data_IF_440993830697
#
_entry.id   IF_440993830697
#
_cell.length_a   1.000
_cell.length_b   1.000
_cell.length_c   1.000
_cell.angle_alpha   90.00
_cell.angle_beta   90.00
_cell.angle_gamma   90.00
#
_symmetry.space_group_name_H-M   'P 1'
#
loop_
_entity.id
_entity.type
_entity.pdbx_description
1 polymer ?
#
# COMPACT_ATOMS: atom_id res chain seq x y z
N UNK A 1 -16.13 -3.24 -6.43
CA UNK A 1 -17.79 -2.47 -6.59
C UNK A 1 -18.53 -3.23 -6.77
N UNK A 2 -18.78 -3.87 -7.46
CA UNK A 2 -19.70 -4.72 -8.22
C UNK A 2 -20.37 -6.00 -7.32
N UNK A 3 -19.01 -6.54 -7.03
CA UNK A 3 -19.17 -8.06 -6.15
C UNK A 3 -18.80 -7.52 -4.41
N UNK A 4 -18.20 -6.50 -4.77
CA UNK A 4 -19.22 -5.81 -2.50
C UNK A 4 -20.02 -4.89 -2.52
N UNK A 5 -21.12 -5.22 -3.66
CA UNK A 5 -22.68 -4.23 -3.74
C UNK A 5 -22.35 -2.61 -3.62
N UNK A 6 -20.92 -1.93 -3.78
CA UNK A 6 -20.63 -0.65 -3.65
C UNK A 6 -20.49 -0.20 -4.78
N UNK A 7 -20.08 1.34 -4.84
CA UNK A 7 -20.07 2.53 -5.85
C UNK A 7 -18.90 2.06 -6.26
N UNK A 8 -18.15 2.36 -7.83
CA UNK A 8 -17.04 2.73 -8.51
C UNK A 8 -16.08 3.66 -7.34
N UNK A 9 -16.61 4.84 -7.37
CA UNK A 9 -16.05 5.96 -6.65
C UNK A 9 -15.72 5.55 -5.08
N UNK A 10 -15.95 4.64 -4.17
CA UNK A 10 -16.06 4.58 -2.89
C UNK A 10 -14.39 3.20 -2.96
N UNK A 11 -14.57 2.87 -3.88
CA UNK A 11 -13.77 1.38 -4.22
C UNK A 11 -11.93 2.55 -4.36
N UNK A 12 -12.73 3.64 -5.36
CA UNK A 12 -11.23 4.23 -6.32
C UNK A 12 -10.88 5.44 -4.80
N UNK A 13 -11.71 5.55 -4.13
CA UNK A 13 -11.68 6.36 -2.70
C UNK A 13 -10.29 5.57 -2.03
N UNK A 14 -10.61 4.35 -1.66
CA UNK A 14 -9.41 3.19 -1.02
C UNK A 14 -8.12 3.27 -1.83
N UNK A 15 -8.27 3.41 -3.47
CA UNK A 15 -7.27 3.18 -3.93
C UNK A 15 -6.38 4.74 -4.10
N UNK A 16 -6.88 5.53 -4.06
CA UNK A 16 -6.80 6.82 -4.04
C UNK A 16 -6.36 7.90 -2.78
N UNK A 17 -6.14 6.70 -1.78
CA UNK A 17 -6.45 7.28 -0.22
C UNK A 17 -5.14 8.19 -0.18
N UNK A 18 -3.77 8.17 -0.48
CA UNK A 18 -2.88 8.90 -0.15
C UNK A 18 -2.98 10.38 -0.75
N UNK A 19 -3.49 9.82 -2.02
CA UNK A 19 -3.55 11.52 -2.62
C UNK A 19 -4.97 12.30 -2.40
N UNK A 20 -5.93 11.70 -1.74
CA UNK A 20 -6.87 12.43 -0.69
C UNK A 20 -6.69 13.09 0.50
N UNK A 21 -5.63 12.24 1.32
CA UNK A 21 -5.35 12.33 2.24
C UNK A 21 -4.16 13.80 2.42
N UNK A 22 -3.32 13.72 1.81
CA UNK A 22 -2.60 14.56 1.34
C UNK A 22 -2.62 16.12 0.85
N UNK A 23 -3.80 15.72 0.03
CA UNK A 23 -4.42 17.01 -1.20
C UNK A 23 -4.71 18.01 0.09
N UNK A 24 -4.42 19.30 -0.42
CA UNK A 24 -4.72 20.60 0.06
C UNK A 24 -6.04 20.64 -0.34
N UNK A 25 -6.86 20.48 -0.99
CA UNK A 25 -8.12 20.90 -1.14
C UNK A 25 -9.33 20.29 -0.11
N UNK A 26 -8.47 19.18 0.66
CA UNK A 26 -9.22 18.57 1.74
C UNK A 26 -9.26 19.22 2.74
N UNK A 27 -7.95 20.37 3.44
CA UNK A 27 -7.30 20.64 4.40
C UNK A 27 -8.29 21.52 5.48
N UNK A 28 -9.60 21.60 5.21
CA UNK A 28 -10.40 22.09 5.54
C UNK A 28 -11.29 21.54 6.42
N UNK A 29 -11.29 19.95 6.16
CA UNK A 29 -11.67 18.71 6.79
C UNK A 29 -10.99 18.22 7.67
N UNK A 30 -9.47 17.81 7.65
CA UNK A 30 -8.82 18.22 8.53
C UNK A 30 -8.58 18.49 9.85
N UNK A 31 -9.14 19.75 10.06
CA UNK A 31 -9.04 20.70 10.65
C UNK A 31 -10.03 20.20 12.21
N UNK A 32 -11.08 19.34 11.73
CA UNK A 32 -12.04 18.93 12.52
C UNK A 32 -11.89 17.96 13.78
N UNK A 33 -10.72 17.33 14.09
CA UNK A 33 -10.35 16.28 15.05
C UNK A 33 -8.81 16.33 14.83
N UNK A 34 -7.73 17.61 14.89
CA UNK A 34 -6.86 17.58 14.90
C UNK A 34 -6.41 17.36 16.08
N UNK A 35 -6.57 16.41 17.10
CA UNK A 35 -5.24 15.89 17.56
C UNK A 35 -4.16 15.16 16.68
N UNK A 36 -2.94 15.78 16.67
CA UNK A 36 -1.89 15.40 16.41
C UNK A 36 -1.97 13.61 15.95
N UNK A 37 -2.37 13.89 14.50
CA UNK A 37 -2.45 12.03 13.72
C UNK A 37 -0.85 11.80 14.25
N UNK A 38 -0.52 10.51 14.75
CA UNK A 38 0.84 10.09 14.36
C UNK A 38 1.29 9.74 13.33
N UNK A 39 2.32 10.32 12.77
CA UNK A 39 2.96 9.74 11.19
C UNK A 39 2.56 8.61 11.29
N UNK A 40 2.47 8.18 9.95
CA UNK A 40 2.56 7.02 9.27
C UNK A 40 3.83 6.38 9.24
N UNK A 41 3.90 5.53 10.27
CA UNK A 41 5.12 4.50 10.71
C UNK A 41 5.22 3.39 9.86
N UNK A 42 6.60 3.22 8.66
CA UNK A 42 6.76 2.03 8.25
C UNK A 42 7.95 1.97 8.65
N UNK A 43 8.73 0.67 8.87
CA UNK A 43 10.18 0.14 8.93
C UNK A 43 10.06 -1.07 8.01
N UNK A 44 10.87 -0.70 6.97
CA UNK A 44 11.75 -2.14 5.89
C UNK A 44 12.83 -2.55 5.81
N UNK A 45 13.10 -3.82 5.24
CA UNK A 45 14.64 -4.29 5.90
C UNK A 45 14.40 -4.99 4.69
N UNK A 46 15.79 -5.20 3.65
CA UNK A 46 16.22 -6.26 3.17
C UNK A 46 17.65 -6.89 3.30
N UNK A 47 17.91 -7.88 3.48
CA UNK A 47 18.62 -8.77 3.87
C UNK A 47 19.41 -9.95 3.11
N UNK A 48 20.00 -9.71 2.47
CA UNK A 48 20.91 -10.91 1.45
C UNK A 48 22.34 -11.14 1.05
N UNK A 49 22.63 -12.05 0.45
CA UNK A 49 24.26 -12.56 0.71
C UNK A 49 24.52 -13.15 2.20
N UNK A 50 25.38 -12.33 2.68
CA UNK A 50 26.05 -12.67 4.20
C UNK A 50 25.09 -12.46 5.09
N UNK A 51 24.26 -11.12 4.79
CA UNK A 51 23.46 -11.36 5.90
C UNK A 51 22.32 -11.91 6.09
N UNK A 52 21.83 -12.88 4.70
CA UNK A 52 20.59 -13.66 5.37
C UNK A 52 21.13 -15.07 5.88
N UNK A 53 22.25 -15.49 5.78
CA UNK A 53 23.02 -16.42 6.10
C UNK A 53 22.11 -17.75 5.85
N UNK A 54 21.42 -17.88 4.67
CA UNK A 54 21.52 -18.98 3.75
C UNK A 54 20.99 -18.69 2.68
N UNK A 55 21.60 -17.59 2.30
CA UNK A 55 21.82 -17.34 0.30
C UNK A 55 20.39 -17.04 0.13
N UNK A 56 19.40 -16.65 0.91
CA UNK A 56 18.06 -16.31 0.39
C UNK A 56 18.17 -14.55 0.47
N UNK A 57 17.27 -14.47 -0.28
CA UNK A 57 16.66 -12.42 -0.07
C UNK A 57 15.57 -12.74 1.06
N UNK A 58 16.15 -11.90 2.15
CA UNK A 58 14.46 -12.16 3.16
C UNK A 58 14.08 -10.24 3.06
N UNK A 59 12.92 -9.88 2.81
CA UNK A 59 12.45 -9.05 2.57
C UNK A 59 11.23 -8.78 3.48
N UNK A 60 10.80 -7.59 4.40
CA UNK A 60 9.58 -7.55 5.39
C UNK A 60 9.70 -6.03 5.76
N UNK A 61 8.55 -5.55 6.45
CA UNK A 61 7.99 -4.77 6.35
C UNK A 61 6.96 -4.62 8.04
N UNK A 62 7.25 -3.49 8.71
CA UNK A 62 6.10 -3.26 9.72
C UNK A 62 5.37 -2.11 8.96
N UNK A 63 4.00 -1.57 9.00
CA UNK A 63 3.29 -1.39 8.80
C UNK A 63 2.42 -0.46 10.03
N UNK A 64 2.61 0.67 10.62
CA UNK A 64 1.94 1.27 11.35
C UNK A 64 1.21 2.26 10.62
N UNK A 65 -0.18 1.94 11.25
CA UNK A 65 -1.44 2.87 10.51
C UNK A 65 -2.61 2.66 11.69
N UNK A 66 -3.60 3.45 11.23
CA UNK A 66 -5.06 3.49 12.40
C UNK A 66 -5.25 1.71 13.04
N UNK A 67 -5.09 1.42 14.00
CA UNK A 67 -5.79 0.74 14.88
C UNK A 67 -6.97 -0.31 14.12
N UNK A 68 -7.80 0.18 13.53
CA UNK A 68 -8.92 0.37 13.28
C UNK A 68 -9.14 -0.39 11.88
N UNK A 69 -7.62 -0.28 11.12
CA UNK A 69 -7.42 -1.18 9.62
C UNK A 69 -7.37 -2.45 9.78
N UNK A 70 -6.67 -2.93 10.98
CA UNK A 70 -6.05 -3.89 11.51
C UNK A 70 -7.66 -5.12 11.40
N UNK A 71 -8.65 -4.82 11.40
CA UNK A 71 -9.99 -5.29 10.84
C UNK A 71 -10.18 -5.72 9.87
N UNK A 72 -9.60 -4.75 8.90
CA UNK A 72 -9.62 -4.81 7.10
C UNK A 72 -8.59 -5.38 6.45
N UNK A 73 -7.68 -5.52 7.27
CA UNK A 73 -6.13 -6.44 6.88
C UNK A 73 -6.68 -7.72 5.73
N UNK A 74 -6.29 -7.99 4.85
CA UNK A 74 -6.72 -9.16 3.84
C UNK A 74 -5.62 -9.92 3.10
N UNK A 75 -5.14 -10.98 3.21
CA UNK A 75 -4.55 -11.77 2.12
C UNK A 75 -4.92 -11.97 1.00
N UNK A 76 -3.98 -11.25 -0.43
CA UNK A 76 -4.89 -11.73 -1.41
C UNK A 76 -3.77 -12.41 -2.37
N UNK A 77 -4.62 -13.77 -2.56
CA UNK A 77 -3.34 -14.55 -3.46
C UNK A 77 -4.47 -13.92 -4.92
N UNK A 78 -3.79 -13.68 -6.05
CA UNK A 78 -3.74 -13.75 -7.55
C UNK A 78 -3.17 -14.15 -8.65
N UNK A 79 -3.75 -15.32 -9.17
CA UNK A 79 -3.33 -15.90 -10.29
C UNK A 79 -4.16 -15.50 -11.77
N UNK A 80 -3.13 -14.88 -12.46
CA UNK A 80 -2.96 -14.59 -13.84
C UNK A 80 -2.15 -14.74 -14.66
N UNK A 81 -2.07 -15.94 -15.39
CA UNK A 81 -1.72 -16.79 -16.19
C UNK A 81 -1.65 -15.55 -17.42
N UNK A 82 -0.80 -15.06 -18.73
CA UNK A 82 0.73 -15.68 -18.20
C UNK A 82 2.00 -14.54 -17.31
N UNK A 83 0.69 -13.57 -16.58
CA UNK A 83 1.80 -13.07 -15.28
C UNK A 83 1.78 -14.06 -14.32
N UNK A 84 3.25 -13.23 -13.33
CA UNK A 84 3.44 -13.82 -12.01
C UNK A 84 2.00 -13.97 -10.88
N UNK A 85 2.14 -15.13 -10.11
CA UNK A 85 0.99 -15.46 -8.98
C UNK A 85 1.37 -14.06 -8.41
N UNK A 86 0.50 -13.32 -7.70
CA UNK A 86 0.83 -12.45 -6.51
C UNK A 86 0.34 -13.03 -5.54
N UNK A 87 0.96 -12.77 -4.30
CA UNK A 87 0.65 -13.07 -3.01
C UNK A 87 0.89 -11.38 -2.04
N UNK A 88 -0.11 -10.93 -1.38
CA UNK A 88 -0.21 -9.46 -1.11
C UNK A 88 -1.04 -9.31 0.35
N UNK A 89 -0.21 -8.43 1.01
CA UNK A 89 -1.41 -7.76 2.36
C UNK A 89 -1.50 -6.78 2.39
N UNK A 90 -2.97 -6.85 1.73
CA UNK A 90 -3.72 -5.43 1.28
C UNK A 90 -4.66 -4.95 2.76
N UNK A 91 -5.05 -3.58 2.60
CA UNK A 91 -6.57 -3.25 3.33
C UNK A 91 -7.55 -3.79 2.08
N UNK A 92 -9.05 -4.29 2.80
CA UNK A 92 -10.13 -4.58 1.76
C UNK A 92 -10.75 -3.28 0.69
N UNK A 93 -10.75 -4.18 -0.21
CA UNK A 93 -10.66 -3.05 -1.96
C UNK A 93 -9.55 -2.68 -2.29
N UNK A 94 -8.40 -2.30 -1.81
CA UNK A 94 -7.38 -2.07 -2.43
C UNK A 94 -6.88 -3.04 -3.40
N UNK A 95 -6.19 -2.59 -4.68
CA UNK A 95 -5.72 -3.61 -5.23
C UNK A 95 -4.34 -4.06 -5.94
N UNK A 96 -3.16 -2.99 -4.97
CA UNK A 96 -1.32 -3.05 -4.26
C UNK A 96 -1.55 -2.77 -3.28
N UNK A 97 -0.29 -3.16 -2.75
CA UNK A 97 0.02 -3.02 -1.16
C UNK A 97 1.35 -3.89 -0.95
N UNK A 98 2.07 -4.25 -0.01
CA UNK A 98 3.35 -5.02 0.15
C UNK A 98 2.89 -6.07 -0.58
N UNK A 99 3.91 -7.02 -0.65
CA UNK A 99 3.69 -8.32 -0.95
C UNK A 99 4.92 -9.20 -2.02
N UNK A 100 4.55 -10.41 -2.25
CA UNK A 100 5.64 -10.68 -3.48
C UNK A 100 5.08 -11.50 -4.35
N UNK A 101 5.60 -11.61 -5.54
CA UNK A 101 5.67 -12.62 -6.91
C UNK A 101 6.06 -13.35 -6.83
N UNK A 102 5.72 -14.55 -8.13
CA UNK A 102 6.43 -15.73 -8.53
C UNK A 102 7.45 -15.81 -9.39
N UNK A 103 7.76 -14.51 -9.66
CA UNK A 103 9.14 -14.25 -10.39
C UNK A 103 9.88 -13.73 -9.30
N UNK A 104 10.00 -14.37 -7.84
CA UNK A 104 10.90 -13.55 -7.65
C UNK A 104 10.57 -12.35 -6.89
N UNK A 105 9.97 -11.29 -6.91
CA UNK A 105 9.99 -10.28 -6.31
C UNK A 105 9.46 -9.79 -5.27
N UNK A 106 10.10 -9.03 -4.15
CA UNK A 106 9.07 -8.45 -3.34
C UNK A 106 9.23 -6.92 -3.13
N UNK A 107 8.35 -6.38 -2.30
CA UNK A 107 7.96 -4.98 -2.29
C UNK A 107 7.57 -4.63 -1.09
N UNK A 108 7.86 -3.45 -0.68
CA UNK A 108 7.92 -3.24 0.76
C UNK A 108 8.09 -1.50 0.53
N UNK A 109 6.79 -1.18 1.02
CA UNK A 109 6.35 0.53 0.85
C UNK A 109 6.50 1.23 1.79
N UNK A 110 7.32 2.58 2.05
CA UNK A 110 6.95 3.18 3.41
C UNK A 110 6.36 4.55 2.88
N UNK A 111 5.39 5.00 3.78
CA UNK A 111 5.11 6.69 3.70
C UNK A 111 6.21 7.31 3.84
N UNK A 112 6.53 8.02 2.38
CA UNK A 112 7.06 9.34 2.80
C UNK A 112 6.45 10.50 2.56
N UNK A 113 6.73 11.29 3.27
CA UNK A 113 5.98 12.66 3.02
C UNK A 113 6.61 14.30 2.58
N UNK A 114 5.66 14.69 1.90
CA UNK A 114 6.14 15.96 0.88
C UNK A 114 5.32 15.66 -0.23
N UNK A 115 6.32 16.83 -1.35
CA UNK A 115 5.45 16.72 -2.77
C UNK A 115 6.66 16.90 -3.33
N UNK A 116 7.23 16.54 -4.26
CA UNK A 116 8.57 16.53 -5.34
C UNK A 116 7.66 17.64 -6.47
N UNK A 117 6.94 17.55 -7.23
CA UNK A 117 6.13 18.68 -7.67
C UNK A 117 4.83 18.86 -8.00
N UNK A 118 4.47 19.78 -8.79
CA UNK A 118 2.49 19.52 -9.13
C UNK A 118 2.49 18.70 -10.19
N UNK A 119 2.88 17.63 -10.65
CA UNK A 119 2.61 16.98 -12.28
C UNK A 119 1.69 16.39 -11.34
N UNK A 120 0.71 15.53 -12.76
CA UNK A 120 -0.30 14.74 -12.02
C UNK A 120 0.39 13.09 -12.37
N UNK A 121 0.70 12.29 -11.10
CA UNK A 121 0.90 10.70 -11.46
C UNK A 121 -0.12 9.99 -10.94
N UNK A 122 0.57 8.77 -11.07
CA UNK A 122 -0.94 7.47 -10.88
C UNK A 122 -0.70 7.26 -9.21
N UNK A 123 -1.41 6.69 -8.45
CA UNK A 123 -2.16 6.68 -7.67
C UNK A 123 -1.04 5.42 -7.10
N UNK A 124 -0.46 5.63 -5.71
CA UNK A 124 0.22 4.63 -5.29
C UNK A 124 0.06 2.85 -5.28
N UNK A 125 -1.52 2.41 -4.84
CA UNK A 125 -1.86 1.86 -5.31
C UNK A 125 -1.17 0.94 -6.77
N UNK A 126 -1.83 2.00 -7.75
CA UNK A 126 -1.79 1.38 -9.31
C UNK A 126 -0.24 1.00 -9.14
N UNK A 127 0.78 1.79 -8.61
CA UNK A 127 2.36 1.93 -8.97
C UNK A 127 2.98 0.61 -7.95
N UNK A 128 2.26 0.13 -7.03
CA UNK A 128 2.63 -0.98 -6.22
C UNK A 128 1.96 -2.31 -6.82
N UNK A 129 0.91 -2.18 -8.07
CA UNK A 129 0.31 -3.49 -8.38
C UNK A 129 1.32 -3.21 -9.84
N UNK A 130 1.71 -2.36 -10.46
CA UNK A 130 2.45 -2.60 -11.38
C UNK A 130 3.66 -3.34 -11.59
N UNK A 131 4.78 -3.28 -10.26
CA UNK A 131 5.64 -3.96 -9.69
C UNK A 131 5.45 -5.21 -9.13
N UNK A 132 4.51 -5.52 -8.77
CA UNK A 132 3.79 -6.46 -7.94
C UNK A 132 2.73 -7.42 -9.37
#
# INVERSE_FOLDING_TARGET
AEGAGTGLADVLALNARGEVLYDKSFAAMAAADAAEEPAEGCTSFAAYGAASGDGHVWAGQNWDWRAQAGETVVMLRVVQPPKPTLLMQVEAGQIGRQGANSAGIALNANGLGGRFDASVGLPQTVVRRAVL
#
